data_IF_967889998880
#
_entry.id   IF_967889998880
#
_cell.length_a   1.000
_cell.length_b   1.000
_cell.length_c   1.000
_cell.angle_alpha   90.00
_cell.angle_beta   90.00
_cell.angle_gamma   90.00
#
_symmetry.space_group_name_H-M   'P 1'
#
loop_
_entity.id
_entity.type
_entity.pdbx_description
1 polymer ?
#
# COMPACT_ATOMS: atom_id res chain seq x y z
N UNK A 1 6.30 9.81 0.95
CA UNK A 1 7.80 9.18 0.74
C UNK A 1 6.78 7.59 0.89
N UNK A 2 7.60 7.25 -0.29
CA UNK A 2 7.46 6.01 -0.82
C UNK A 2 8.48 5.24 -0.67
N UNK A 3 8.47 4.06 0.86
CA UNK A 3 9.83 3.87 1.03
C UNK A 3 9.80 2.53 0.19
N UNK A 4 10.87 2.30 -0.48
CA UNK A 4 11.27 1.33 -1.05
C UNK A 4 11.61 0.34 -0.66
N UNK A 5 11.78 -1.06 -0.74
CA UNK A 5 11.77 -1.93 -0.13
C UNK A 5 12.46 -2.63 -0.67
N UNK A 6 13.87 -3.11 -0.08
CA UNK A 6 14.99 -4.37 -0.13
C UNK A 6 14.62 -5.44 -1.19
N UNK A 7 15.48 -5.08 -2.37
CA UNK A 7 14.90 -6.89 -2.73
C UNK A 7 15.49 -7.56 -2.19
N UNK A 8 14.56 -9.02 -2.19
CA UNK A 8 14.60 -9.96 -1.52
C UNK A 8 13.02 -10.61 -1.46
N UNK A 9 12.33 -10.98 -2.05
CA UNK A 9 10.80 -11.49 -1.60
C UNK A 9 10.05 -10.81 -0.40
N UNK A 10 9.84 -9.50 -1.25
CA UNK A 10 8.50 -8.85 -0.22
C UNK A 10 7.13 -9.58 -1.00
N UNK A 11 6.33 -10.08 0.65
CA UNK A 11 5.36 -10.84 -0.12
C UNK A 11 4.12 -9.68 -0.31
N UNK A 12 4.32 -8.02 0.05
CA UNK A 12 3.31 -7.40 0.02
C UNK A 12 4.43 -5.85 -0.55
N UNK A 13 3.51 -5.59 -1.11
CA UNK A 13 3.45 -3.65 -1.16
C UNK A 13 2.57 -3.16 -0.39
N UNK A 14 3.02 -2.37 0.09
CA UNK A 14 2.53 -1.53 1.53
C UNK A 14 2.99 0.35 0.89
N UNK A 15 1.87 0.95 1.00
CA UNK A 15 0.99 1.92 0.80
C UNK A 15 0.24 3.02 1.83
N UNK A 16 0.23 4.44 1.93
CA UNK A 16 -0.54 5.11 2.47
C UNK A 16 -1.35 6.39 1.79
N UNK A 17 -1.89 6.59 2.10
CA UNK A 17 -2.48 8.06 1.27
C UNK A 17 -3.56 8.88 2.07
N UNK A 18 -3.81 9.78 1.98
CA UNK A 18 -4.43 10.81 3.31
C UNK A 18 -5.99 10.54 2.39
N UNK A 19 -6.99 10.23 3.71
CA UNK A 19 -8.24 10.25 3.63
C UNK A 19 -8.84 10.93 2.55
N UNK A 20 -8.71 12.37 2.50
CA UNK A 20 -9.26 12.93 1.76
C UNK A 20 -9.05 12.57 0.08
N UNK A 21 -8.29 11.90 -0.26
CA UNK A 21 -7.59 11.76 -1.87
C UNK A 21 -8.39 10.27 -2.25
N UNK A 22 -9.72 11.39 -2.33
CA UNK A 22 -10.59 9.87 -2.72
C UNK A 22 -10.28 9.10 -3.97
N UNK A 23 -9.94 9.66 -5.41
CA UNK A 23 -9.61 9.46 -6.54
C UNK A 23 -8.26 8.36 -6.58
N UNK A 24 -7.53 8.90 -5.66
CA UNK A 24 -6.11 7.87 -5.41
C UNK A 24 -6.80 6.46 -4.49
N UNK A 25 -7.38 6.38 -3.29
CA UNK A 25 -7.63 5.49 -2.91
C UNK A 25 -8.71 4.59 -4.27
N UNK A 26 -9.75 5.03 -4.61
CA UNK A 26 -10.30 4.34 -5.79
C UNK A 26 -9.58 3.93 -6.88
N UNK A 27 -8.28 4.38 -7.36
CA UNK A 27 -7.01 4.17 -8.36
C UNK A 27 -6.39 3.08 -7.61
N UNK A 28 -6.09 2.98 -6.23
CA UNK A 28 -5.49 2.02 -5.70
C UNK A 28 -6.01 0.54 -5.16
N UNK A 29 -7.34 0.81 -4.97
CA UNK A 29 -8.59 -0.77 -5.10
C UNK A 29 -9.01 -1.32 -6.74
N UNK A 30 -8.50 -0.21 -7.48
CA UNK A 30 -8.44 -0.92 -8.75
C UNK A 30 -7.19 -1.74 -9.04
N UNK A 31 -6.12 -1.30 -8.79
CA UNK A 31 -4.77 -1.38 -8.90
C UNK A 31 -4.67 -3.30 -7.67
N UNK A 32 -5.67 -3.51 -7.19
CA UNK A 32 -5.52 -4.48 -6.08
C UNK A 32 -5.20 -4.41 -4.80
N UNK A 33 -4.87 -3.12 -4.38
CA UNK A 33 -4.76 -2.71 -2.88
C UNK A 33 -5.83 -2.84 -2.06
N UNK A 34 -5.96 -3.43 -1.10
CA UNK A 34 -7.01 -3.48 -0.07
C UNK A 34 -6.59 -2.58 1.40
N UNK A 35 -7.31 -1.78 1.56
CA UNK A 35 -7.27 -1.15 2.83
C UNK A 35 -7.21 -2.13 4.35
N UNK A 36 -6.20 -1.44 4.96
CA UNK A 36 -5.66 -2.72 5.99
C UNK A 36 -6.26 -1.71 7.48
N UNK A 37 -6.10 0.09 7.05
CA UNK A 37 -6.17 0.68 8.52
C UNK A 37 -6.75 1.90 8.16
N UNK A 38 -7.07 2.71 9.06
CA UNK A 38 -7.58 3.92 8.55
C UNK A 38 -7.16 4.32 10.34
N UNK A 39 -6.04 5.62 10.14
CA UNK A 39 -5.26 5.96 11.42
C UNK A 39 -5.64 7.44 11.19
N UNK A 40 -5.80 8.33 12.39
CA UNK A 40 -5.45 9.33 12.68
C UNK A 40 -3.99 9.90 12.70
N UNK A 41 -3.29 10.92 12.11
CA UNK A 41 -2.24 11.22 12.75
C UNK A 41 -2.25 12.78 12.10
N UNK A 42 -1.63 13.40 13.31
CA UNK A 42 -2.15 14.48 13.40
C UNK A 42 -3.23 15.17 12.80
N UNK A 43 -3.67 16.24 11.73
CA UNK A 43 -4.57 16.87 11.51
C UNK A 43 -5.53 16.22 10.66
N UNK A 44 -4.76 14.64 10.29
CA UNK A 44 -4.63 14.01 9.05
C UNK A 44 -5.61 12.78 9.24
N UNK A 45 -6.06 12.36 8.61
CA UNK A 45 -6.66 10.69 8.33
C UNK A 45 -5.87 10.28 7.45
N UNK A 46 -5.25 8.98 7.41
CA UNK A 46 -4.32 8.25 6.76
C UNK A 46 -4.95 6.54 6.78
N UNK A 47 -5.01 6.66 5.51
CA UNK A 47 -5.85 5.09 4.66
C UNK A 47 -4.46 4.42 4.16
N UNK A 48 -3.96 3.22 5.28
CA UNK A 48 -3.31 2.31 5.29
C UNK A 48 -3.64 1.61 3.92
N UNK A 49 -2.97 0.82 2.78
CA UNK A 49 -3.34 -0.15 2.04
C UNK A 49 -2.41 -1.10 1.54
N UNK A 50 -2.96 -2.64 1.37
CA UNK A 50 -2.01 -3.60 1.15
C UNK A 50 -1.97 -4.17 -0.06
N UNK A 51 -1.06 -4.66 -1.16
CA UNK A 51 -1.04 -5.48 -1.99
C UNK A 51 -0.54 -6.53 -1.70
N UNK A 52 -0.87 -7.69 -2.24
CA UNK A 52 0.51 -8.97 -1.88
C UNK A 52 1.06 -9.13 -3.53
N UNK A 53 2.13 -8.93 -3.12
CA UNK A 53 3.16 -9.18 -4.64
C UNK A 53 3.50 -11.00 -4.86
N UNK A 54 3.08 -11.39 -5.98
CA UNK A 54 3.34 -12.72 -6.35
C UNK A 54 4.73 -13.12 -5.51
N UNK A 55 4.65 -14.31 -5.71
CA UNK A 55 6.02 -15.01 -5.34
C UNK A 55 7.27 -14.51 -6.72
N UNK A 56 8.46 -13.65 -6.27
CA UNK A 56 9.21 -13.42 -7.42
C UNK A 56 9.65 -14.91 -8.10
N UNK A 57 10.18 -14.87 -9.07
CA UNK A 57 10.64 -16.00 -9.78
C UNK A 57 12.13 -16.98 -8.80
N UNK A 58 11.49 -17.92 -8.05
CA UNK A 58 12.40 -18.63 -7.19
C UNK A 58 13.94 -18.71 -7.60
N UNK A 59 15.04 -17.96 -7.42
CA UNK A 59 16.55 -18.06 -7.54
C UNK A 59 16.64 -19.50 -7.58
N UNK A 60 16.74 -20.50 -8.17
CA UNK A 60 17.11 -21.90 -8.18
C UNK A 60 18.97 -21.74 -8.49
#
# INVERSE_FOLDING_TARGET
MIRLAIPGDLPAMRLHTNARMEPNIALYRRLGYEITERRRSGPREVVFMRRQLAPGPSRG
#
